data_IF_391147983608
#
_entry.id   IF_391147983608
#
_cell.length_a   1.000
_cell.length_b   1.000
_cell.length_c   1.000
_cell.angle_alpha   90.00
_cell.angle_beta   90.00
_cell.angle_gamma   90.00
#
_symmetry.space_group_name_H-M   'P 1'
#
loop_
_entity.id
_entity.type
_entity.pdbx_description
1 polymer ?
#
# COMPACT_ATOMS: atom_id res chain seq x y z
N UNK A 1 -56.18 -9.27 10.76
CA UNK A 1 -56.64 -8.31 9.50
C UNK A 1 -54.90 -7.73 9.35
N UNK A 2 -54.14 -8.40 8.25
CA UNK A 2 -53.16 -7.31 8.17
C UNK A 2 -52.62 -6.82 7.22
N UNK A 3 -52.65 -5.58 7.45
CA UNK A 3 -52.84 -4.74 6.11
C UNK A 3 -51.43 -4.83 5.94
N UNK A 4 -51.28 -5.33 4.14
CA UNK A 4 -49.87 -4.86 3.34
C UNK A 4 -50.38 -3.72 2.72
N UNK A 5 -49.03 -2.84 3.13
CA UNK A 5 -48.60 -1.87 2.85
C UNK A 5 -47.26 -2.22 1.48
N UNK A 6 -48.42 -1.85 0.27
CA UNK A 6 -47.86 -1.48 -1.04
C UNK A 6 -47.42 0.09 -1.01
N UNK A 7 -46.62 0.29 -0.89
CA UNK A 7 -46.70 1.88 -1.65
C UNK A 7 -44.90 2.43 -2.07
N UNK A 8 -44.58 1.90 -3.63
CA UNK A 8 -43.59 2.00 -4.20
C UNK A 8 -43.13 3.39 -4.27
N UNK A 9 -43.56 4.39 -3.74
CA UNK A 9 -42.75 5.91 -3.31
C UNK A 9 -41.84 5.87 -2.82
N UNK A 10 -40.56 6.37 -3.90
CA UNK A 10 -39.28 6.91 -3.17
C UNK A 10 -39.74 7.68 -1.36
N UNK A 11 -39.00 7.27 -0.35
CA UNK A 11 -39.35 7.80 0.81
C UNK A 11 -38.44 9.44 0.39
N UNK A 12 -38.79 9.99 0.96
CA UNK A 12 -38.54 11.64 0.85
C UNK A 12 -36.95 11.54 2.19
N UNK A 13 -36.41 12.55 1.60
CA UNK A 13 -35.03 13.10 2.23
C UNK A 13 -35.47 12.98 3.61
N UNK A 14 -36.64 14.09 4.10
CA UNK A 14 -36.81 14.48 5.57
C UNK A 14 -37.21 12.93 6.27
N UNK A 15 -37.80 12.11 5.72
CA UNK A 15 -38.69 10.81 6.35
C UNK A 15 -37.45 9.94 6.43
N UNK A 16 -36.47 9.85 5.41
CA UNK A 16 -35.45 8.95 5.56
C UNK A 16 -34.80 9.53 6.95
N UNK A 17 -34.61 10.59 7.26
CA UNK A 17 -33.75 11.15 8.33
C UNK A 17 -34.29 11.11 9.64
N UNK A 18 -35.52 11.26 9.68
CA UNK A 18 -36.47 10.63 10.35
C UNK A 18 -36.06 9.14 11.10
N UNK A 19 -36.40 8.66 10.16
CA UNK A 19 -36.70 7.04 10.67
C UNK A 19 -34.77 6.39 10.79
N UNK A 20 -33.84 7.14 10.54
CA UNK A 20 -32.28 7.23 10.52
C UNK A 20 -32.15 7.63 12.11
N UNK A 21 -32.80 8.44 12.55
CA UNK A 21 -32.58 9.15 13.70
C UNK A 21 -33.31 7.96 14.71
N UNK A 22 -34.27 7.68 14.47
CA UNK A 22 -34.99 6.59 15.48
C UNK A 22 -34.19 5.61 15.63
N UNK A 23 -33.78 4.97 14.00
CA UNK A 23 -32.96 3.56 14.40
C UNK A 23 -31.66 3.68 15.23
N UNK A 24 -30.97 5.25 14.98
CA UNK A 24 -29.53 5.32 15.63
C UNK A 24 -30.05 5.32 17.16
N UNK A 25 -31.42 6.27 17.53
CA UNK A 25 -32.22 5.73 19.01
C UNK A 25 -32.61 4.66 19.83
N UNK A 26 -32.35 3.66 18.84
CA UNK A 26 -32.74 2.08 19.29
C UNK A 26 -34.53 2.37 19.19
N UNK A 27 -35.66 3.23 18.87
CA UNK A 27 -36.54 2.95 19.15
C UNK A 27 -37.25 2.65 17.88
N UNK A 28 -36.52 2.04 16.80
CA UNK A 28 -36.61 1.15 15.50
C UNK A 28 -35.63 0.29 15.09
N UNK A 29 -36.36 -0.95 15.28
CA UNK A 29 -35.57 -1.91 14.64
C UNK A 29 -34.74 -1.82 13.54
N UNK A 30 -33.96 -2.48 13.21
CA UNK A 30 -32.85 -2.93 11.81
C UNK A 30 -33.99 -3.15 10.68
N UNK A 31 -34.74 -4.38 10.54
CA UNK A 31 -35.97 -4.76 9.85
C UNK A 31 -36.59 -3.74 9.50
N UNK A 32 -37.58 -2.86 10.58
CA UNK A 32 -38.35 -1.68 10.69
C UNK A 32 -37.73 -0.84 9.79
N UNK A 33 -36.09 -0.01 10.14
CA UNK A 33 -35.78 0.86 9.86
C UNK A 33 -35.64 0.64 7.69
N UNK A 34 -35.08 -1.11 7.51
CA UNK A 34 -34.95 -1.51 5.95
C UNK A 34 -36.02 -1.36 5.37
N UNK A 35 -37.15 -1.71 6.28
CA UNK A 35 -38.46 -2.18 5.30
C UNK A 35 -38.99 -0.64 4.99
N UNK A 36 -39.05 0.05 5.75
CA UNK A 36 -39.31 1.57 5.65
C UNK A 36 -38.97 2.44 4.41
N UNK A 37 -37.43 2.28 4.98
CA UNK A 37 -36.54 3.13 3.56
C UNK A 37 -36.54 2.49 1.96
N UNK A 38 -36.86 1.21 1.75
CA UNK A 38 -37.08 0.71 0.97
C UNK A 38 -35.46 0.22 0.75
N UNK A 39 -34.17 0.29 1.59
CA UNK A 39 -33.25 -0.63 1.58
C UNK A 39 -33.41 -2.08 1.79
N UNK A 40 -33.91 -2.60 2.56
CA UNK A 40 -33.95 -4.13 2.27
C UNK A 40 -34.68 -4.72 0.94
N UNK A 41 -34.85 -3.95 0.26
CA UNK A 41 -35.52 -4.79 -1.15
C UNK A 41 -34.69 -4.73 -2.33
N UNK A 42 -33.56 -3.52 -1.97
CA UNK A 42 -32.25 -3.92 -3.55
C UNK A 42 -31.63 -4.46 -3.30
N UNK A 43 -31.70 -5.30 -2.26
CA UNK A 43 -30.40 -6.78 -2.37
C UNK A 43 -31.16 -7.54 -3.22
N UNK A 44 -32.34 -7.76 -2.80
CA UNK A 44 -33.15 -8.88 -3.55
C UNK A 44 -33.14 -8.95 -5.30
N UNK A 45 -33.35 -7.76 -5.69
CA UNK A 45 -33.57 -7.55 -7.14
C UNK A 45 -32.93 -7.28 -7.99
N UNK A 46 -31.59 -7.05 -7.89
CA UNK A 46 -30.05 -6.91 -8.67
C UNK A 46 -29.78 -8.23 -9.03
N UNK A 47 -29.87 -9.40 -7.98
CA UNK A 47 -29.32 -10.74 -8.58
C UNK A 47 -30.19 -11.80 -9.90
N UNK A 48 -30.70 -10.84 -10.22
CA UNK A 48 -31.49 -11.71 -11.92
C UNK A 48 -32.19 -10.86 -12.98
N UNK A 49 -32.01 -10.22 -13.82
CA UNK A 49 -31.61 -9.64 -14.71
C UNK A 49 -30.63 -8.68 -15.70
N UNK A 50 -29.41 -8.98 -15.52
CA UNK A 50 -28.50 -7.97 -16.72
C UNK A 50 -28.05 -9.32 -17.43
N UNK A 51 -28.14 -9.59 -18.40
CA UNK A 51 -27.58 -10.25 -19.63
C UNK A 51 -25.81 -9.89 -20.13
N UNK A 52 -24.91 -10.33 -19.23
CA UNK A 52 -23.38 -10.24 -19.15
C UNK A 52 -22.72 -10.24 -18.01
N UNK A 53 -23.43 -10.15 -16.78
CA UNK A 53 -23.23 -10.19 -15.69
C UNK A 53 -23.05 -11.65 -14.95
N UNK A 54 -21.61 -12.11 -15.16
CA UNK A 54 -20.89 -13.26 -14.47
C UNK A 54 -21.79 -13.34 -13.18
N UNK A 55 -22.18 -14.75 -12.80
CA UNK A 55 -22.31 -14.46 -11.12
C UNK A 55 -20.83 -14.13 -10.20
N UNK A 56 -20.59 -13.20 -9.31
CA UNK A 56 -19.46 -13.03 -8.73
C UNK A 56 -19.81 -13.91 -7.67
N UNK A 57 -18.55 -14.95 -7.35
CA UNK A 57 -18.71 -15.64 -5.97
C UNK A 57 -18.78 -15.13 -4.93
N UNK A 58 -19.88 -15.04 -4.56
CA UNK A 58 -19.63 -14.93 -3.38
C UNK A 58 -19.48 -15.79 -2.24
N UNK A 59 -18.42 -15.87 -1.58
CA UNK A 59 -18.26 -16.99 -0.73
C UNK A 59 -19.43 -17.02 0.65
N UNK A 60 -20.05 -18.07 0.79
CA UNK A 60 -20.75 -18.41 1.63
C UNK A 60 -20.03 -18.18 3.30
N UNK A 61 -20.86 -17.69 4.28
CA UNK A 61 -20.42 -18.11 5.85
C UNK A 61 -20.37 -19.32 6.69
N UNK A 62 -18.53 -19.51 6.63
CA UNK A 62 -18.29 -20.95 6.61
C UNK A 62 -18.28 -22.01 5.45
N UNK A 63 -17.92 -21.42 4.43
CA UNK A 63 -17.27 -22.31 3.23
C UNK A 63 -16.05 -21.90 3.19
N UNK A 64 -15.26 -21.41 3.80
CA UNK A 64 -13.85 -21.04 3.97
C UNK A 64 -12.78 -20.66 5.41
N UNK A 65 -13.84 -21.61 5.79
CA UNK A 65 -13.15 -21.78 7.13
C UNK A 65 -12.96 -20.33 8.19
N UNK A 66 -12.76 -20.73 9.66
CA UNK A 66 -13.06 -19.66 10.46
C UNK A 66 -11.72 -18.52 10.94
N UNK A 67 -10.91 -18.82 9.82
CA UNK A 67 -9.98 -17.45 9.87
C UNK A 67 -9.27 -17.17 8.21
N UNK A 68 -8.59 -16.45 8.49
CA UNK A 68 -7.76 -16.35 7.43
C UNK A 68 -6.11 -15.57 8.17
N UNK A 69 -5.09 -15.61 7.46
CA UNK A 69 -3.65 -15.11 8.09
C UNK A 69 -3.29 -14.18 7.04
N UNK A 70 -3.35 -13.14 7.31
CA UNK A 70 -2.78 -11.89 6.42
C UNK A 70 -1.24 -11.24 7.03
N UNK A 71 -0.27 -11.66 6.08
CA UNK A 71 1.07 -11.05 6.24
C UNK A 71 1.19 -9.73 5.59
N UNK A 72 1.19 -8.35 6.32
CA UNK A 72 1.30 -6.96 5.50
C UNK A 72 2.27 -6.22 6.45
N UNK A 73 2.19 -4.90 5.96
CA UNK A 73 3.49 -3.76 6.48
C UNK A 73 2.10 -2.96 7.48
N UNK A 74 2.66 -2.07 8.79
CA UNK A 74 2.12 -1.69 9.76
C UNK A 74 1.19 -0.46 9.22
N UNK A 75 0.08 -0.50 9.72
CA UNK A 75 -0.51 0.38 9.42
C UNK A 75 -1.22 0.65 7.87
N UNK A 76 -1.32 -0.47 7.60
CA UNK A 76 -1.40 -0.74 5.68
C UNK A 76 -3.25 -1.07 5.38
N UNK A 77 -4.03 -1.48 6.12
CA UNK A 77 -5.38 -1.74 6.21
C UNK A 77 -6.45 -0.89 7.21
N UNK A 78 -7.56 -0.75 6.80
CA UNK A 78 -8.96 -0.46 7.35
C UNK A 78 -9.10 -1.49 8.28
N UNK A 79 -9.32 -1.55 9.76
CA UNK A 79 -9.51 -2.57 10.65
C UNK A 79 -11.05 -3.43 10.05
N UNK A 80 -12.19 -1.49 9.84
CA UNK A 80 -13.23 -2.05 9.54
C UNK A 80 -13.80 -2.92 8.47
N UNK A 81 -12.64 -2.85 7.42
CA UNK A 81 -12.90 -3.75 6.42
C UNK A 81 -12.38 -5.03 6.78
N UNK A 82 -12.18 -5.18 7.66
CA UNK A 82 -11.85 -6.83 8.40
C UNK A 82 -12.89 -7.21 9.31
N UNK A 83 -13.24 -6.60 9.61
CA UNK A 83 -14.79 -6.86 10.69
C UNK A 83 -15.83 -6.98 9.65
N UNK A 84 -15.81 -6.21 8.29
CA UNK A 84 -17.07 -6.57 7.56
C UNK A 84 -16.62 -7.80 6.70
N UNK A 85 -15.36 -8.24 6.51
CA UNK A 85 -15.28 -9.41 5.91
C UNK A 85 -15.70 -10.35 6.88
N UNK A 86 -15.46 -10.27 8.23
CA UNK A 86 -15.53 -11.20 9.28
C UNK A 86 -17.21 -11.72 8.82
N UNK A 87 -17.48 -10.33 9.11
CA UNK A 87 -19.48 -10.50 9.16
C UNK A 87 -19.99 -11.23 7.75
N UNK A 88 -19.36 -11.14 6.41
CA UNK A 88 -19.75 -11.72 5.37
C UNK A 88 -19.61 -13.14 5.59
N UNK A 89 -18.31 -13.59 5.87
CA UNK A 89 -17.68 -15.24 5.63
C UNK A 89 -17.59 -15.88 6.85
N UNK A 90 -17.41 -15.21 8.02
CA UNK A 90 -17.60 -15.85 9.34
C UNK A 90 -15.72 -16.13 9.37
N UNK A 91 -15.36 -15.98 9.07
CA UNK A 91 -13.52 -16.19 8.76
C UNK A 91 -12.54 -14.68 9.72
N UNK A 92 -12.07 -14.74 10.55
CA UNK A 92 -11.59 -13.88 11.33
C UNK A 92 -10.41 -13.65 10.74
N UNK A 93 -10.02 -12.23 10.55
CA UNK A 93 -8.85 -11.84 9.62
C UNK A 93 -7.58 -11.51 11.12
N UNK A 94 -6.65 -12.43 10.79
CA UNK A 94 -5.47 -12.45 11.80
C UNK A 94 -4.32 -11.70 10.86
N UNK A 95 -4.07 -10.55 11.34
CA UNK A 95 -2.97 -10.05 10.83
C UNK A 95 -1.40 -9.91 11.69
N UNK A 96 -0.23 -10.47 10.38
CA UNK A 96 0.75 -10.09 10.92
C UNK A 96 1.63 -9.12 10.36
N UNK A 97 2.36 -8.69 10.78
CA UNK A 97 3.42 -7.45 10.78
C UNK A 97 4.32 -7.80 10.31
N UNK A 98 5.57 -6.94 9.05
CA UNK A 98 6.71 -7.73 9.28
C UNK A 98 7.57 -6.05 8.53
N UNK A 99 8.90 -5.86 8.79
CA UNK A 99 9.28 -4.84 8.86
C UNK A 99 10.32 -4.48 7.16
N UNK A 100 10.55 -5.69 6.28
CA UNK A 100 11.22 -5.70 5.38
C UNK A 100 10.63 -6.90 4.42
N UNK A 101 11.29 -6.38 3.08
CA UNK A 101 11.03 -7.69 2.55
C UNK A 101 11.85 -8.15 2.58
N UNK A 102 13.05 -8.44 3.16
CA UNK A 102 14.22 -9.26 3.51
C UNK A 102 13.47 -10.14 4.48
N UNK A 103 12.95 -9.49 5.59
CA UNK A 103 12.23 -10.72 6.41
C UNK A 103 11.47 -11.71 6.17
N UNK A 104 10.42 -10.76 5.18
CA UNK A 104 9.53 -11.91 4.35
C UNK A 104 10.17 -12.76 3.70
N UNK A 105 10.89 -12.33 2.87
CA UNK A 105 11.86 -13.39 2.20
C UNK A 105 12.47 -14.79 2.86
N UNK A 106 13.11 -14.46 4.00
CA UNK A 106 13.96 -14.92 4.97
C UNK A 106 12.66 -16.27 5.87
N UNK A 107 11.35 -15.84 6.06
CA UNK A 107 10.35 -16.36 6.25
C UNK A 107 9.90 -17.55 5.91
N UNK A 108 9.32 -17.21 4.37
CA UNK A 108 9.23 -17.73 3.64
C UNK A 108 10.38 -18.97 3.19
N UNK A 109 11.67 -18.50 3.17
CA UNK A 109 13.01 -19.65 2.71
C UNK A 109 12.86 -20.86 3.76
N UNK A 110 12.41 -20.32 4.95
CA UNK A 110 12.44 -21.31 6.36
C UNK A 110 11.37 -21.90 6.30
N UNK A 111 10.70 -22.13 5.83
CA UNK A 111 9.41 -22.52 4.68
C UNK A 111 8.20 -22.49 6.64
N UNK A 112 7.11 -23.01 5.91
CA UNK A 112 6.12 -22.65 6.51
C UNK A 112 5.52 -21.55 7.49
N UNK A 113 5.52 -20.74 6.21
CA UNK A 113 5.16 -19.33 7.21
C UNK A 113 4.00 -18.98 8.16
N UNK A 114 2.94 -19.95 7.93
CA UNK A 114 1.59 -19.87 8.61
C UNK A 114 0.71 -19.09 7.80
N UNK A 115 1.05 -18.20 6.97
CA UNK A 115 0.81 -17.00 5.97
C UNK A 115 -0.57 -17.86 5.15
N UNK A 116 -1.65 -17.45 4.51
CA UNK A 116 -2.37 -17.28 3.77
C UNK A 116 -2.56 -16.52 2.26
N UNK A 117 -2.25 -15.17 3.17
CA UNK A 117 -2.42 -14.23 1.88
C UNK A 117 -0.46 -13.15 2.90
N UNK A 118 -0.42 -12.82 1.82
CA UNK A 118 1.02 -11.83 2.05
C UNK A 118 1.07 -10.35 1.04
N UNK A 119 1.71 -9.32 1.75
CA UNK A 119 2.12 -7.89 0.95
C UNK A 119 3.23 -7.93 0.62
N UNK A 120 3.59 -8.65 -0.41
CA UNK A 120 5.06 -8.26 -0.96
C UNK A 120 5.25 -7.33 -2.00
N UNK A 121 6.33 -6.25 -2.02
CA UNK A 121 6.46 -5.62 -2.94
C UNK A 121 6.88 -5.91 -4.53
N UNK A 122 7.20 -5.15 -5.48
CA UNK A 122 7.54 -5.57 -6.86
C UNK A 122 8.43 -6.39 -7.17
N UNK A 123 9.87 -5.52 -6.76
CA UNK A 123 11.33 -6.42 -6.85
C UNK A 123 11.38 -7.59 -6.45
N UNK A 124 10.68 -8.12 -5.15
CA UNK A 124 10.51 -9.55 -4.72
C UNK A 124 9.97 -10.25 -5.69
N UNK A 125 8.42 -10.44 -6.22
CA UNK A 125 7.85 -11.43 -7.35
C UNK A 125 8.70 -12.38 -8.30
N UNK A 126 9.57 -12.02 -8.67
CA UNK A 126 10.71 -12.88 -9.46
C UNK A 126 11.49 -13.72 -8.77
N UNK A 127 12.07 -13.21 -7.58
CA UNK A 127 12.62 -14.32 -6.05
C UNK A 127 11.63 -15.45 -5.79
N UNK A 128 10.38 -14.76 -5.48
CA UNK A 128 9.66 -15.65 -4.91
C UNK A 128 9.19 -16.71 -6.31
N UNK A 129 8.96 -16.48 -7.18
CA UNK A 129 8.31 -17.70 -8.36
C UNK A 129 9.67 -18.34 -8.25
N UNK A 130 11.17 -17.87 -8.75
CA UNK A 130 12.04 -18.22 -9.02
C UNK A 130 12.28 -19.50 -7.99
N UNK A 131 11.92 -19.29 -6.49
CA UNK A 131 12.51 -19.92 -5.39
C UNK A 131 11.26 -20.86 -5.49
N UNK A 132 10.03 -20.91 -5.81
CA UNK A 132 9.03 -21.48 -5.27
C UNK A 132 8.11 -21.61 -4.53
N UNK A 133 8.19 -19.94 -3.85
CA UNK A 133 7.04 -19.91 -2.44
C UNK A 133 6.23 -19.40 -2.21
N UNK A 134 6.06 -19.02 -3.59
CA UNK A 134 4.68 -18.45 -4.24
C UNK A 134 3.69 -18.98 -5.21
N UNK A 135 2.16 -19.56 -5.15
CA UNK A 135 1.57 -19.93 -6.11
C UNK A 135 1.14 -19.09 -7.38
N UNK A 136 0.67 -20.16 -8.41
CA UNK A 136 0.15 -19.36 -9.67
C UNK A 136 -1.21 -19.10 -8.60
N UNK A 137 -1.61 -17.42 -9.19
CA UNK A 137 -3.50 -17.33 -8.59
C UNK A 137 -4.11 -17.68 -9.66
N UNK A 138 -5.28 -18.07 -8.89
CA UNK A 138 -6.10 -18.91 -9.88
C UNK A 138 -7.43 -17.61 -10.26
N UNK A 139 -7.40 -17.12 -11.14
CA UNK A 139 -7.74 -15.33 -11.35
C UNK A 139 -9.47 -15.87 -11.14
N UNK A 140 -10.35 -17.18 -11.72
CA UNK A 140 -11.72 -17.26 -11.14
C UNK A 140 -11.79 -17.19 -9.60
N UNK A 141 -10.71 -17.08 -8.70
CA UNK A 141 -11.60 -17.09 -7.30
C UNK A 141 -10.92 -15.58 -6.96
N UNK A 142 -11.05 -14.95 -8.18
CA UNK A 142 -10.76 -13.22 -7.82
C UNK A 142 -11.40 -12.34 -8.85
N UNK A 143 -12.34 -12.63 -8.65
CA UNK A 143 -13.44 -11.87 -10.01
C UNK A 143 -13.28 -10.50 -9.99
N UNK A 144 -12.85 -9.97 -8.70
CA UNK A 144 -12.91 -8.15 -8.49
C UNK A 144 -11.11 -7.89 -9.44
N UNK A 145 -10.43 -8.94 -9.51
CA UNK A 145 -9.42 -8.42 -10.07
C UNK A 145 -9.75 -8.56 -11.85
N UNK A 146 -10.18 -7.35 -11.88
CA UNK A 146 -10.28 -7.61 -13.70
C UNK A 146 -8.75 -6.61 -14.30
N UNK A 147 -8.13 -7.28 -15.14
CA UNK A 147 -6.91 -7.00 -15.42
C UNK A 147 -6.74 -5.64 -16.46
N UNK A 148 -7.90 -5.57 -17.51
CA UNK A 148 -8.24 -4.11 -17.84
C UNK A 148 -8.45 -2.78 -17.24
N UNK A 149 -8.71 -2.76 -15.99
CA UNK A 149 -8.84 -1.70 -15.01
C UNK A 149 -7.83 -1.22 -14.40
N UNK A 150 -6.84 -2.10 -14.48
CA UNK A 150 -5.46 -2.20 -13.94
C UNK A 150 -4.16 -1.29 -15.00
N UNK A 151 -3.87 -0.25 -14.35
CA UNK A 151 -2.62 0.46 -15.51
C UNK A 151 -1.49 -0.90 -15.36
N UNK A 152 -1.23 -1.04 -16.82
CA UNK A 152 -0.13 -2.00 -16.98
C UNK A 152 1.07 -2.24 -16.33
N UNK A 153 1.75 -0.53 -15.90
CA UNK A 153 2.58 -0.57 -15.49
C UNK A 153 2.88 -1.12 -13.80
N UNK A 154 1.70 -1.45 -13.34
CA UNK A 154 1.78 -1.94 -12.19
C UNK A 154 1.60 -3.42 -12.19
N UNK A 155 0.56 -3.78 -13.17
CA UNK A 155 -0.19 -5.40 -13.03
C UNK A 155 0.95 -6.49 -13.72
N UNK A 156 2.17 -5.72 -14.86
CA UNK A 156 2.96 -6.78 -15.20
C UNK A 156 3.76 -6.78 -14.51
N UNK A 157 3.91 -6.29 -13.61
CA UNK A 157 5.10 -6.72 -12.41
C UNK A 157 4.86 -7.76 -11.52
N UNK A 158 3.84 -8.08 -11.16
CA UNK A 158 3.13 -9.52 -10.57
C UNK A 158 2.67 -10.79 -11.81
N UNK A 159 3.71 -9.99 -12.87
CA UNK A 159 3.16 -11.81 -13.87
C UNK A 159 4.60 -12.14 -14.24
N UNK A 160 4.81 -13.37 -13.99
CA UNK A 160 6.13 -13.76 -14.43
C UNK A 160 5.88 -15.22 -15.85
N UNK A 161 6.34 -15.06 -16.94
CA UNK A 161 6.50 -15.99 -17.94
C UNK A 161 4.86 -15.87 -18.15
N UNK A 162 4.22 -14.81 -18.46
CA UNK A 162 2.29 -14.81 -18.60
C UNK A 162 1.69 -15.18 -17.69
N UNK A 163 2.12 -15.59 -16.66
CA UNK A 163 1.32 -16.38 -15.46
C UNK A 163 1.39 -15.23 -14.28
N UNK A 164 0.24 -14.97 -13.73
CA UNK A 164 -0.15 -14.37 -12.69
C UNK A 164 0.10 -14.73 -11.06
N UNK A 165 1.44 -14.48 -10.31
CA UNK A 165 1.57 -14.78 -9.81
C UNK A 165 1.18 -13.73 -8.05
N UNK A 166 0.94 -12.60 -8.41
CA UNK A 166 0.27 -11.45 -8.00
C UNK A 166 -0.82 -10.48 -8.31
N UNK A 167 -1.14 -10.04 -7.65
CA UNK A 167 -2.09 -8.95 -7.82
C UNK A 167 -2.24 -7.30 -7.23
N UNK A 168 -2.24 -6.48 -7.86
CA UNK A 168 -1.79 -5.23 -7.25
C UNK A 168 -2.70 -4.45 -6.14
N UNK A 169 -1.90 -4.22 -4.81
CA UNK A 169 -2.55 -3.88 -3.99
C UNK A 169 -2.58 -2.25 -4.09
N UNK A 170 -1.55 -1.63 -4.19
CA UNK A 170 -1.20 0.04 -4.38
C UNK A 170 -0.52 0.10 -4.82
N UNK A 171 0.22 1.50 -4.65
CA UNK A 171 1.82 2.11 -5.32
C UNK A 171 2.02 3.15 -4.17
N UNK A 172 3.37 3.36 -4.42
CA UNK A 172 3.34 5.13 -4.37
C UNK A 172 5.41 5.41 -4.42
N UNK A 173 5.63 6.18 -3.93
CA UNK A 173 6.85 6.89 -4.42
C UNK A 173 7.97 6.59 -2.78
N UNK A 174 9.04 6.65 -3.74
CA UNK A 174 10.12 7.07 -1.94
C UNK A 174 10.75 8.42 -2.41
N UNK A 175 10.41 9.50 -1.39
CA UNK A 175 11.05 10.53 -1.44
C UNK A 175 11.56 11.28 -0.15
N UNK A 176 11.71 12.40 0.00
CA UNK A 176 11.96 12.47 1.24
C UNK A 176 11.16 13.56 2.04
N UNK A 177 10.72 14.11 3.24
CA UNK A 177 10.25 14.96 4.25
C UNK A 177 11.38 16.15 4.51
N UNK A 178 10.67 17.53 4.19
CA UNK A 178 11.52 18.38 5.26
C UNK A 178 10.72 19.11 5.29
N UNK A 179 10.95 19.84 6.94
CA UNK A 179 10.34 20.35 7.46
C UNK A 179 10.83 21.82 6.76
N UNK A 180 9.70 22.58 6.29
CA UNK A 180 10.45 23.93 5.27
C UNK A 180 10.56 25.08 6.71
N UNK A 181 10.19 24.68 8.20
CA UNK A 181 10.52 26.17 8.80
C UNK A 181 12.28 25.93 8.81
N UNK A 182 12.82 25.01 8.62
CA UNK A 182 14.46 24.79 8.91
C UNK A 182 14.85 24.96 7.84
N UNK A 183 14.81 25.45 6.46
CA UNK A 183 15.07 25.72 5.33
C UNK A 183 15.17 27.48 4.97
N UNK A 184 14.59 27.75 5.72
CA UNK A 184 14.59 29.65 5.51
C UNK A 184 13.50 29.87 4.48
N UNK A 185 12.55 28.81 3.90
CA UNK A 185 11.48 28.75 3.06
C UNK A 185 12.08 28.27 1.31
N UNK A 186 13.42 27.95 1.78
CA UNK A 186 13.85 27.23 0.14
C UNK A 186 12.57 25.59 -0.08
N UNK A 187 12.50 25.54 -1.09
CA UNK A 187 12.21 24.75 -2.08
C UNK A 187 13.27 23.76 -2.39
N UNK A 188 13.18 22.84 -1.83
CA UNK A 188 14.04 21.45 -1.99
C UNK A 188 12.85 20.42 -3.47
N UNK A 189 14.12 19.79 -4.03
CA UNK A 189 13.79 19.67 -5.61
C UNK A 189 14.62 18.48 -5.87
N UNK A 190 16.01 18.30 -4.95
CA UNK A 190 17.01 17.35 -5.62
C UNK A 190 17.35 16.41 -4.42
N UNK A 191 18.15 15.07 -4.54
CA UNK A 191 18.67 13.86 -3.48
C UNK A 191 19.81 14.89 -3.67
N UNK A 192 20.23 15.47 -4.16
CA UNK A 192 21.51 16.38 -4.33
C UNK A 192 21.83 17.39 -3.04
N UNK A 193 20.45 17.87 -2.82
CA UNK A 193 19.84 18.82 -1.64
C UNK A 193 19.54 18.13 -0.46
N UNK A 194 19.29 16.99 -0.59
CA UNK A 194 19.17 16.08 0.54
C UNK A 194 20.09 15.78 1.38
N UNK A 195 21.43 15.17 0.66
CA UNK A 195 22.51 14.96 0.74
C UNK A 195 23.67 15.76 1.20
N UNK A 196 23.45 16.70 0.36
CA UNK A 196 24.55 18.03 0.74
C UNK A 196 24.20 19.15 2.15
N UNK A 197 22.33 19.11 2.58
CA UNK A 197 21.93 19.62 3.51
C UNK A 197 22.37 18.95 5.11
N UNK A 198 21.99 17.56 4.57
CA UNK A 198 22.46 16.35 5.73
C UNK A 198 23.53 16.27 6.43
N UNK A 199 25.18 16.92 5.63
CA UNK A 199 26.11 17.56 5.91
C UNK A 199 26.35 18.26 6.45
N UNK A 200 25.46 19.32 6.53
CA UNK A 200 25.51 20.98 6.47
C UNK A 200 25.26 21.43 7.75
N UNK A 201 23.89 22.01 7.15
CA UNK A 201 22.91 22.48 8.28
C UNK A 201 22.02 21.60 8.91
N UNK A 202 21.63 20.62 8.73
CA UNK A 202 20.95 19.35 8.92
C UNK A 202 21.60 18.33 9.56
N UNK A 203 23.08 18.85 9.80
CA UNK A 203 23.78 17.78 10.66
C UNK A 203 22.79 17.05 11.87
N UNK A 204 22.69 16.14 12.44
CA UNK A 204 22.40 15.55 13.32
C UNK A 204 20.43 15.30 13.40
N UNK A 205 19.91 15.73 12.45
CA UNK A 205 18.68 16.06 11.71
C UNK A 205 18.01 15.17 10.66
N UNK A 206 19.08 14.56 9.99
CA UNK A 206 18.47 13.23 8.89
C UNK A 206 18.35 12.32 9.18
N UNK A 207 17.14 11.80 8.57
CA UNK A 207 16.75 10.13 8.55
C UNK A 207 17.09 9.95 7.59
N UNK A 208 17.43 8.42 7.15
CA UNK A 208 17.19 7.36 6.16
C UNK A 208 16.94 6.08 6.58
N UNK A 209 16.22 5.73 5.68
CA UNK A 209 15.73 4.24 5.97
C UNK A 209 17.11 3.35 6.16
N UNK A 210 16.65 2.15 6.78
CA UNK A 210 17.35 1.43 7.27
C UNK A 210 17.49 0.00 6.36
N UNK A 211 16.83 -0.14 5.00
CA UNK A 211 17.11 -1.31 4.41
C UNK A 211 17.68 -1.03 2.27
N UNK A 212 18.66 -1.84 2.35
CA UNK A 212 19.40 -1.61 1.15
C UNK A 212 19.12 -0.84 -0.10
N UNK A 213 17.74 -0.91 -0.70
CA UNK A 213 16.68 -0.41 -1.59
C UNK A 213 17.53 1.16 -2.14
N UNK A 214 16.08 1.99 -0.61
CA UNK A 214 16.35 2.76 -1.04
C UNK A 214 17.32 4.00 -0.58
N UNK A 215 18.17 3.23 0.67
CA UNK A 215 19.35 4.01 1.22
C UNK A 215 20.31 3.86 0.12
N UNK A 216 20.76 2.58 -0.53
CA UNK A 216 21.67 3.02 -1.29
C UNK A 216 21.21 3.60 -2.94
N UNK A 217 20.27 3.17 -2.74
CA UNK A 217 19.06 3.32 -4.86
C UNK A 217 19.38 5.24 -4.21
N UNK A 218 18.73 5.41 -3.44
CA UNK A 218 19.01 7.17 -3.50
C UNK A 218 20.69 8.34 -3.45
N UNK A 219 21.31 6.98 -2.71
CA UNK A 219 22.47 7.75 -3.03
C UNK A 219 23.44 7.82 -4.16
N UNK A 220 23.02 6.70 -5.04
CA UNK A 220 23.04 6.49 -6.51
C UNK A 220 22.88 7.72 -7.17
N UNK A 221 21.84 7.84 -6.95
CA UNK A 221 20.59 9.09 -7.79
C UNK A 221 21.56 10.56 -6.92
N UNK A 222 22.29 10.74 -6.18
CA UNK A 222 23.19 11.80 -6.16
C UNK A 222 24.11 12.26 -7.15
N UNK A 223 24.86 10.88 -7.50
CA UNK A 223 25.23 10.67 -8.85
C UNK A 223 25.03 10.71 -10.26
N UNK A 224 23.57 10.36 -10.21
CA UNK A 224 22.98 10.24 -11.54
C UNK A 224 23.42 9.00 -11.73
N UNK A 225 23.45 8.05 -11.21
CA UNK A 225 23.22 6.71 -11.77
C UNK A 225 22.03 6.30 -11.61
N UNK A 226 21.62 4.82 -11.72
CA UNK A 226 20.46 4.13 -12.29
C UNK A 226 20.39 3.63 -10.52
N UNK A 227 19.03 3.70 -9.79
CA UNK A 227 18.56 3.57 -8.35
C UNK A 227 18.87 2.02 -8.30
N UNK A 228 18.93 1.40 -9.62
CA UNK A 228 19.17 -0.06 -9.39
C UNK A 228 20.57 -0.77 -9.54
N UNK A 229 21.52 0.47 -9.58
CA UNK A 229 22.67 0.11 -10.25
C UNK A 229 23.53 -1.38 -9.05
N UNK A 230 23.78 -2.11 -9.64
CA UNK A 230 24.90 -3.33 -8.80
C UNK A 230 26.35 -3.09 -9.21
N UNK A 231 26.80 -1.84 -10.04
CA UNK A 231 28.35 -1.48 -10.68
C UNK A 231 29.14 -1.45 -9.39
N UNK A 232 30.15 -2.50 -9.36
CA UNK A 232 31.20 -2.07 -7.75
C UNK A 232 31.46 -0.57 -8.20
N UNK A 233 31.93 0.19 -9.21
CA UNK A 233 32.15 1.69 -8.87
C UNK A 233 31.26 2.29 -8.31
N UNK A 234 29.63 2.25 -9.10
CA UNK A 234 28.63 3.16 -8.29
C UNK A 234 28.59 2.83 -7.65
N UNK A 235 28.32 1.56 -7.11
CA UNK A 235 28.60 1.13 -5.28
C UNK A 235 29.77 1.36 -4.29
N UNK A 236 30.64 1.59 -4.92
CA UNK A 236 31.64 2.23 -4.18
C UNK A 236 31.52 3.97 -4.05
N UNK A 237 31.30 4.73 -5.12
CA UNK A 237 30.76 6.17 -4.92
C UNK A 237 29.56 6.52 -4.26
N UNK A 238 28.74 5.61 -4.00
CA UNK A 238 27.44 5.33 -3.12
C UNK A 238 28.02 5.19 -1.91
N UNK A 239 28.49 4.37 -1.53
CA UNK A 239 29.51 4.02 -0.42
C UNK A 239 30.22 4.94 0.26
N UNK A 240 30.92 6.20 -0.47
CA UNK A 240 31.63 6.84 0.08
C UNK A 240 30.85 8.35 0.43
N UNK A 241 29.19 8.67 0.00
CA UNK A 241 28.52 9.46 0.02
C UNK A 241 28.38 9.27 1.60
N UNK A 242 28.33 7.54 1.16
CA UNK A 242 27.10 7.16 3.03
C UNK A 242 27.86 7.04 4.30
N UNK A 243 29.02 7.37 3.94
CA UNK A 243 29.92 6.88 5.15
C UNK A 243 30.24 8.61 5.44
N UNK A 244 30.38 9.64 4.38
CA UNK A 244 30.87 10.49 4.91
C UNK A 244 29.10 11.15 5.55
N UNK A 245 28.00 10.84 5.04
CA UNK A 245 26.94 11.49 5.97
C UNK A 245 26.89 10.86 6.93
N UNK A 246 27.04 9.61 7.24
CA UNK A 246 26.71 8.73 8.66
C UNK A 246 26.74 9.56 9.99
N UNK A 247 28.16 10.05 10.17
CA UNK A 247 28.26 11.37 11.41
C UNK A 247 27.36 12.29 11.52
N UNK A 248 26.68 12.62 10.46
CA UNK A 248 25.81 13.55 10.40
C UNK A 248 24.12 13.35 10.95
N UNK A 249 23.55 12.19 10.60
CA UNK A 249 22.73 11.60 10.80
C UNK A 249 22.22 11.48 12.21
N UNK A 250 20.82 11.66 12.02
CA UNK A 250 20.18 11.90 13.69
C UNK A 250 19.95 10.27 13.60
N UNK A 251 19.32 9.14 12.63
CA UNK A 251 18.90 8.23 12.82
C UNK A 251 19.04 7.40 11.43
N UNK A 252 19.84 5.76 11.34
CA UNK A 252 19.44 4.88 10.20
C UNK A 252 17.79 4.33 10.71
N UNK A 253 16.73 4.77 10.62
CA UNK A 253 15.46 3.99 11.12
C UNK A 253 14.43 4.36 9.71
N UNK A 254 13.32 3.43 9.61
CA UNK A 254 12.47 3.72 8.97
C UNK A 254 10.97 4.13 9.69
N UNK A 255 11.51 4.01 10.64
CA UNK A 255 10.28 4.67 12.04
C UNK A 255 10.35 6.25 12.16
N UNK A 256 10.41 6.96 11.18
CA UNK A 256 10.74 8.63 11.14
C UNK A 256 9.86 9.36 11.39
N UNK A 257 8.30 8.93 11.34
CA UNK A 257 7.03 9.76 11.52
C UNK A 257 7.13 10.18 13.17
N UNK A 258 7.84 9.95 14.38
CA UNK A 258 7.74 10.13 15.68
C UNK A 258 8.67 11.62 15.54
N UNK A 259 10.06 11.09 15.40
CA UNK A 259 11.01 12.27 15.08
C UNK A 259 10.38 13.32 13.84
N UNK A 260 9.92 13.01 13.18
CA UNK A 260 9.67 14.18 12.25
C UNK A 260 8.54 15.20 12.97
N UNK A 261 7.30 14.49 13.89
CA UNK A 261 6.31 15.20 14.31
C UNK A 261 7.08 15.86 15.60
N UNK A 262 7.95 15.18 16.32
CA UNK A 262 8.32 16.19 17.59
C UNK A 262 9.08 17.41 17.08
N UNK A 263 9.87 17.27 15.91
CA UNK A 263 10.82 18.08 15.67
C UNK A 263 12.35 17.59 16.05
N UNK A 264 11.90 16.59 16.53
CA UNK A 264 14.00 15.80 16.44
C UNK A 264 14.30 15.83 15.30
N UNK A 265 13.93 14.83 14.37
CA UNK A 265 14.20 15.15 12.74
C UNK A 265 13.60 16.00 12.47
N UNK A 266 14.31 17.02 10.92
CA UNK A 266 13.97 17.96 10.18
C UNK A 266 13.57 17.66 8.88
N UNK A 267 14.56 16.39 8.12
CA UNK A 267 14.21 15.85 7.30
C UNK A 267 14.96 14.27 6.85
N UNK A 268 13.57 13.86 6.78
CA UNK A 268 13.94 12.06 6.39
C UNK A 268 13.50 11.41 4.94
N UNK A 269 13.94 10.38 4.10
CA UNK A 269 13.38 9.32 3.28
C UNK A 269 12.38 9.27 4.13
N UNK A 270 11.34 8.88 2.81
CA UNK A 270 9.66 8.70 3.73
C UNK A 270 9.19 8.10 1.96
N UNK A 271 7.71 7.22 2.69
CA UNK A 271 6.92 6.92 1.36
C UNK A 271 6.16 8.15 1.31
N UNK A 272 5.76 7.81 -0.08
CA UNK A 272 4.05 8.79 -0.16
C UNK A 272 2.73 8.75 1.06
N UNK A 273 2.51 8.14 1.02
CA UNK A 273 1.24 7.94 2.00
C UNK A 273 1.89 8.91 3.34
N UNK A 274 3.06 7.99 4.40
CA UNK A 274 3.39 9.05 5.37
C UNK A 274 3.96 10.74 4.79
N UNK A 275 4.46 10.56 3.87
CA UNK A 275 5.03 12.19 3.70
C UNK A 275 3.12 12.93 3.13
N UNK A 276 2.06 12.43 2.88
CA UNK A 276 0.75 12.91 3.00
C UNK A 276 0.30 13.00 4.73
N UNK A 277 0.45 12.04 5.19
CA UNK A 277 -0.05 12.05 6.81
C UNK A 277 0.71 13.02 7.04
N UNK A 278 1.93 13.56 7.37
CA UNK A 278 2.76 14.22 7.77
C UNK A 278 2.27 15.85 7.26
N UNK A 279 2.39 16.20 6.05
CA UNK A 279 2.06 17.01 5.51
C UNK A 279 1.03 17.55 5.85
N UNK A 280 -0.40 16.65 6.03
CA UNK A 280 -1.70 17.21 6.65
C UNK A 280 -1.92 17.46 8.23
N UNK A 281 -0.91 16.99 8.71
CA UNK A 281 -0.75 17.29 10.46
C UNK A 281 0.13 18.80 10.91
N UNK A 282 1.03 18.56 10.07
CA UNK A 282 2.13 19.95 9.75
C UNK A 282 2.12 20.39 8.40
N UNK A 283 1.66 21.01 7.93
CA UNK A 283 1.70 21.74 6.73
C UNK A 283 3.18 22.68 6.23
N UNK A 284 3.90 22.53 7.34
CA UNK A 284 5.13 22.83 6.74
C UNK A 284 6.31 21.86 6.92
N UNK A 285 5.52 20.29 6.60
CA UNK A 285 6.46 19.40 6.36
C UNK A 285 6.14 18.96 4.72
N UNK A 286 6.90 19.51 3.86
CA UNK A 286 6.83 18.78 2.27
C UNK A 286 7.57 17.44 2.25
N UNK A 287 6.47 17.07 1.37
CA UNK A 287 7.02 15.72 0.28
C UNK A 287 7.66 15.95 -0.75
N UNK A 288 8.62 15.66 -1.16
CA UNK A 288 9.77 15.78 -1.95
C UNK A 288 10.04 14.67 -3.19
N UNK A 289 9.85 14.66 -3.91
CA UNK A 289 10.87 13.91 -5.64
C UNK A 289 11.83 14.62 -5.82
N UNK A 290 13.06 14.16 -5.44
CA UNK A 290 14.24 14.21 -6.50
C UNK A 290 14.12 14.14 -7.93
N UNK A 291 14.34 15.62 -8.48
CA UNK A 291 14.30 15.36 -9.62
C UNK A 291 15.05 14.52 -10.85
N UNK A 292 16.59 13.88 -10.34
CA UNK A 292 17.39 13.58 -10.69
C UNK A 292 16.71 11.51 -10.89
N UNK A 293 15.18 11.85 -10.33
CA UNK A 293 14.76 10.42 -10.41
C UNK A 293 14.40 9.46 -8.78
N UNK A 294 14.11 8.34 -8.43
CA UNK A 294 13.96 7.43 -7.23
C UNK A 294 13.40 6.25 -7.58
N UNK A 295 13.03 5.94 -6.61
CA UNK A 295 11.65 4.74 -6.49
C UNK A 295 10.30 5.24 -6.89
N UNK A 296 9.78 4.02 -7.78
CA UNK A 296 8.38 4.16 -7.56
C UNK A 296 8.12 2.17 -7.11
N UNK A 297 7.26 2.13 -6.66
CA UNK A 297 6.93 0.58 -5.98
C UNK A 297 5.30 0.08 -5.95
N UNK A 298 5.22 -0.85 -6.36
CA UNK A 298 4.08 -1.23 -6.16
C UNK A 298 3.79 -2.99 -5.14
N UNK A 299 2.99 -2.61 -3.91
CA UNK A 299 2.78 -3.78 -3.78
C UNK A 299 1.81 -4.63 -3.70
N UNK A 300 2.02 -6.03 -3.48
CA UNK A 300 0.54 -6.94 -4.28
C UNK A 300 0.27 -7.46 -3.04
N UNK A 301 -1.06 -8.45 -3.57
CA UNK A 301 -1.26 -9.81 -2.80
C UNK A 301 -1.00 -10.98 -3.40
N UNK A 302 -0.03 -11.55 -2.58
CA UNK A 302 0.36 -12.92 -3.04
C UNK A 302 -0.43 -14.29 -2.06
N UNK A 303 -0.23 -15.38 -2.54
CA UNK A 303 -0.44 -16.52 -1.74
C UNK A 303 0.81 -17.71 -1.58
N UNK A 304 1.09 -17.67 -0.27
CA UNK A 304 2.76 -18.39 -0.30
C UNK A 304 2.11 -20.07 -0.69
N UNK A 305 3.16 -20.66 -0.99
CA UNK A 305 3.08 -22.11 -1.24
C UNK A 305 2.83 -22.56 0.33
N UNK A 306 1.64 -23.87 -0.06
CA UNK A 306 1.19 -24.56 1.25
C UNK A 306 0.52 -23.27 2.12
N UNK A 307 0.06 -22.42 1.82
CA UNK A 307 -1.04 -21.52 2.61
C UNK A 307 -1.83 -22.19 3.45
N UNK A 308 -2.31 -22.56 4.37
CA UNK A 308 -3.39 -23.22 5.53
C UNK A 308 -4.92 -22.71 4.72
N UNK A 309 -4.69 -21.95 5.04
CA UNK A 309 -6.37 -21.56 4.68
C UNK A 309 -6.39 -20.51 3.40
N UNK A 310 -6.34 -21.67 2.20
CA UNK A 310 -6.08 -21.19 0.91
C UNK A 310 -7.02 -20.46 0.26
N UNK A 311 -8.34 -21.05 0.69
CA UNK A 311 -10.15 -20.39 0.09
C UNK A 311 -10.07 -19.44 0.71
N UNK A 312 -9.72 -19.03 2.08
CA UNK A 312 -10.26 -18.37 2.83
C UNK A 312 -8.78 -16.69 1.93
N UNK A 313 -7.47 -17.05 1.70
CA UNK A 313 -6.50 -16.37 1.43
C UNK A 313 -7.22 -15.65 -0.03
N UNK A 314 -7.67 -16.50 -1.05
CA UNK A 314 -8.54 -16.31 -2.20
C UNK A 314 -9.73 -15.36 -2.06
N UNK A 315 -10.54 -15.21 -1.01
CA UNK A 315 -12.02 -14.49 -0.49
C UNK A 315 -11.30 -12.94 0.38
N UNK A 316 -10.24 -12.99 0.86
CA UNK A 316 -9.77 -12.24 1.29
C UNK A 316 -9.93 -10.89 0.37
N UNK A 317 -8.62 -11.66 -0.35
CA UNK A 317 -7.70 -10.88 -1.55
C UNK A 317 -9.16 -10.19 -2.71
N UNK A 318 -10.04 -11.10 -3.24
CA UNK A 318 -11.40 -10.57 -3.75
C UNK A 318 -11.89 -9.70 -3.09
N UNK A 319 -12.40 -9.17 -1.78
CA UNK A 319 -13.17 -8.78 -1.08
C UNK A 319 -11.97 -7.24 -0.80
N UNK A 320 -10.65 -7.27 -0.66
CA UNK A 320 -10.44 -6.35 -0.42
C UNK A 320 -9.76 -5.41 -2.30
N UNK A 321 -9.86 -5.97 -3.23
CA UNK A 321 -10.18 -5.71 -4.78
C UNK A 321 -11.72 -5.30 -4.86
N UNK A 322 -12.53 -5.06 -4.42
CA UNK A 322 -13.80 -4.71 -4.57
C UNK A 322 -13.22 -3.51 -4.57
N UNK A 323 -13.91 -2.73 -5.45
CA UNK A 323 -13.25 -1.30 -5.74
C UNK A 323 -13.91 -0.35 -4.84
N UNK A 324 -15.35 -0.92 -3.91
CA UNK A 324 -15.78 0.12 -2.65
C UNK A 324 -15.00 0.02 -1.81
N UNK A 325 -14.50 -1.27 -1.35
CA UNK A 325 -13.37 -1.45 -0.70
C UNK A 325 -12.65 -1.16 -0.11
N UNK A 326 -11.74 -1.40 -1.29
CA UNK A 326 -10.58 -0.90 -1.75
C UNK A 326 -10.34 0.61 -1.69
N UNK A 327 -11.47 1.58 -2.40
CA UNK A 327 -11.35 3.06 -1.86
C UNK A 327 -11.65 3.59 -0.48
N UNK A 328 -11.97 2.49 0.71
CA UNK A 328 -11.73 2.74 2.19
C UNK A 328 -10.38 2.66 2.84
N UNK A 329 -9.67 1.63 1.42
CA UNK A 329 -8.60 0.78 2.12
C UNK A 329 -7.44 2.31 1.99
N UNK A 330 -7.60 2.93 0.74
CA UNK A 330 -7.06 4.15 0.32
C UNK A 330 -7.09 5.61 1.29
N UNK A 331 -8.10 5.68 1.40
CA UNK A 331 -8.74 6.85 2.55
C UNK A 331 -8.28 6.39 3.88
N UNK A 332 -7.94 5.60 4.24
CA UNK A 332 -6.89 4.98 5.24
C UNK A 332 -5.63 4.94 5.16
N UNK A 333 -5.23 4.26 4.27
CA UNK A 333 -3.44 4.47 4.65
C UNK A 333 -2.84 5.32 3.26
N UNK A 334 -3.55 6.04 2.92
CA UNK A 334 -3.03 7.10 2.12
C UNK A 334 -1.92 6.50 0.78
N UNK A 335 -2.34 5.36 0.67
CA UNK A 335 -1.45 5.00 -0.63
C UNK A 335 -2.56 4.86 -1.99
N UNK A 336 -2.16 5.55 -3.10
CA UNK A 336 -2.88 5.37 -4.38
C UNK A 336 -2.95 4.10 -5.17
N UNK A 337 -4.07 3.77 -5.63
CA UNK A 337 -4.10 1.91 -6.43
C UNK A 337 -3.97 2.45 -8.14
N UNK A 338 -3.94 1.47 -8.94
CA UNK A 338 -3.72 0.91 -9.86
C UNK A 338 -4.81 1.08 -10.51
N UNK A 339 -6.12 0.52 -9.88
CA UNK A 339 -7.59 0.10 -10.37
C UNK A 339 -8.48 1.40 -11.00
N UNK A 340 -8.41 1.62 -11.91
CA UNK A 340 -9.21 2.88 -12.35
C UNK A 340 -10.82 2.93 -12.20
N UNK A 341 -11.49 1.81 -11.22
CA UNK A 341 -12.63 1.72 -11.10
C UNK A 341 -12.61 2.48 -9.43
N UNK A 342 -12.01 1.87 -8.58
CA UNK A 342 -11.66 2.23 -7.30
C UNK A 342 -11.24 4.00 -7.45
N UNK A 343 -10.32 4.40 -8.36
CA UNK A 343 -9.83 6.00 -8.59
C UNK A 343 -11.55 6.94 -8.63
N UNK A 344 -12.39 6.09 -9.39
CA UNK A 344 -13.55 6.89 -9.66
C UNK A 344 -14.48 7.02 -8.63
N UNK A 345 -14.06 6.64 -7.19
CA UNK A 345 -14.56 6.45 -6.03
C UNK A 345 -14.27 7.55 -5.04
N UNK A 346 -13.10 8.03 -5.24
CA UNK A 346 -12.12 8.56 -4.38
C UNK A 346 -12.23 10.16 -4.71
N UNK A 347 -12.50 10.75 -4.01
CA UNK A 347 -12.31 12.24 -4.12
C UNK A 347 -11.67 13.20 -4.58
N UNK A 348 -11.92 13.80 -5.39
CA UNK A 348 -11.16 14.77 -6.49
C UNK A 348 -9.96 15.40 -5.76
N UNK A 349 -9.87 15.99 -4.77
CA UNK A 349 -8.92 16.29 -4.15
C UNK A 349 -7.81 15.42 -4.05
N UNK A 350 -8.05 14.10 -3.59
CA UNK A 350 -7.37 13.23 -3.50
C UNK A 350 -6.56 12.56 -4.69
N UNK A 351 -7.02 12.60 -5.84
CA UNK A 351 -6.69 12.63 -7.19
C UNK A 351 -5.69 13.70 -7.53
N UNK A 352 -6.23 14.82 -7.20
CA UNK A 352 -5.00 16.16 -7.55
C UNK A 352 -4.07 16.20 -6.95
N UNK A 353 -3.64 15.68 -5.70
CA UNK A 353 -2.86 15.72 -4.78
C UNK A 353 -1.25 15.79 -4.96
N UNK A 354 -0.71 16.01 -5.22
CA UNK A 354 0.91 16.58 -6.12
C UNK A 354 1.75 15.15 -5.28
N UNK A 355 1.09 14.78 -4.01
CA UNK A 355 1.96 13.66 -2.65
C UNK A 355 1.59 12.84 -3.82
N UNK A 356 0.47 12.67 -4.23
CA UNK A 356 -0.15 10.99 -4.06
C UNK A 356 -0.13 10.86 -5.54
N UNK A 357 -0.37 11.51 -6.15
CA UNK A 357 0.11 11.34 -8.21
C UNK A 357 0.70 12.71 -8.72
N UNK A 358 2.19 12.80 -8.23
CA UNK A 358 2.99 13.64 -8.90
C UNK A 358 2.91 13.39 -10.28
N UNK A 359 3.32 14.52 -10.99
CA UNK A 359 3.39 15.21 -12.64
C UNK A 359 4.07 14.06 -13.22
N UNK A 360 3.87 13.74 -14.21
CA UNK A 360 4.20 12.81 -15.26
C UNK A 360 5.40 12.63 -15.62
N UNK A 361 6.02 14.14 -15.13
CA UNK A 361 7.78 14.05 -15.99
C UNK A 361 8.21 13.81 -14.63
N UNK A 362 8.07 14.04 -13.43
CA UNK A 362 8.80 13.05 -11.78
C UNK A 362 8.52 11.83 -12.20
N UNK A 363 7.10 11.25 -12.12
CA UNK A 363 7.07 9.62 -12.53
C UNK A 363 7.71 8.89 -13.40
N UNK A 364 8.05 9.25 -14.56
CA UNK A 364 8.85 8.67 -15.45
C UNK A 364 9.96 9.08 -15.48
N UNK A 365 10.65 9.74 -14.54
CA UNK A 365 12.36 9.86 -13.94
C UNK A 365 12.73 8.24 -13.13
N UNK A 366 11.05 7.95 -12.11
CA UNK A 366 11.39 7.39 -10.76
C UNK A 366 11.38 5.46 -11.83
N UNK A 367 12.10 4.65 -11.28
CA UNK A 367 12.44 3.49 -11.12
C UNK A 367 12.14 2.30 -10.23
N UNK A 368 11.18 1.45 -11.04
CA UNK A 368 10.52 0.24 -10.19
C UNK A 368 12.30 -0.59 -9.11
N UNK A 369 12.24 -0.94 -8.11
CA UNK A 369 13.06 -1.58 -7.86
C UNK A 369 13.24 -2.93 -7.93
N UNK A 370 15.12 -3.51 -8.92
CA UNK A 370 15.06 -4.94 -9.42
C UNK A 370 15.33 -5.45 -8.63
N UNK A 371 14.69 -7.11 -9.02
CA UNK A 371 14.98 -8.09 -8.28
C UNK A 371 16.52 -8.20 -7.77
N UNK A 372 17.27 -7.47 -8.70
CA UNK A 372 19.30 -8.18 -8.54
C UNK A 372 19.24 -7.14 -7.14
N UNK A 373 18.79 -5.94 -7.01
CA UNK A 373 19.15 -5.08 -5.72
C UNK A 373 18.74 -5.98 -4.39
N UNK A 374 17.61 -6.80 -4.43
CA UNK A 374 17.58 -7.92 -3.24
C UNK A 374 18.60 -8.38 -2.75
N UNK A 375 19.21 -9.34 -4.08
CA UNK A 375 19.95 -10.72 -3.28
C UNK A 375 21.47 -10.24 -3.91
N UNK A 376 21.79 -8.78 -4.37
CA UNK A 376 22.92 -8.03 -4.61
C UNK A 376 24.08 -8.64 -3.13
N UNK A 377 24.87 -9.47 -3.56
CA UNK A 377 25.87 -9.14 -1.78
C UNK A 377 26.70 -7.98 -1.27
N UNK A 378 27.24 -7.08 -2.77
CA UNK A 378 27.92 -6.12 -2.48
C UNK A 378 26.82 -5.09 -1.85
N UNK A 379 25.68 -4.88 -2.24
CA UNK A 379 24.67 -3.55 -1.81
C UNK A 379 24.38 -4.03 -0.34
N UNK A 380 24.03 -5.31 0.32
CA UNK A 380 24.03 -5.99 1.39
C UNK A 380 25.55 -5.43 2.22
N UNK A 381 26.70 -6.28 1.85
CA UNK A 381 27.76 -5.89 2.53
C UNK A 381 28.22 -4.26 2.66
N UNK A 382 27.35 -3.36 1.76
CA UNK A 382 27.66 -2.02 1.59
C UNK A 382 26.93 -1.81 2.68
N UNK A 383 25.70 -1.99 2.60
CA UNK A 383 24.69 -1.51 4.20
C UNK A 383 24.98 -1.88 5.23
N UNK A 384 25.57 -2.61 5.51
CA UNK A 384 25.89 -3.45 6.92
C UNK A 384 27.36 -3.04 7.29
N UNK A 385 28.05 -2.17 6.18
CA UNK A 385 29.51 -1.26 6.49
C UNK A 385 28.79 -0.18 6.94
N UNK A 386 27.66 0.50 6.06
CA UNK A 386 27.16 1.83 6.70
C UNK A 386 26.40 1.67 7.67
N UNK A 387 25.99 1.05 8.06
CA UNK A 387 24.90 0.47 9.71
C UNK A 387 26.44 0.39 10.77
N UNK A 388 27.35 -0.03 10.73
CA UNK A 388 28.74 -0.15 11.52
C UNK A 388 29.54 1.01 11.95
N UNK A 389 29.70 1.41 11.09
CA UNK A 389 30.60 2.56 10.56
C UNK A 389 30.68 3.82 11.98
#
# INVERSE_FOLDING_TARGET
>A
MSKTYKDNTPISRQKFMEELRRYQKGSVSRRHFLAVTGLGMATAVMAGAVPGLRPRKTWAAGEIGDRVILATWPNYHDPKNFEKFTEMTGANVQVNVFGSNEEMLAKLQAGGSGWDVFVPTNYTITTYVGEKLIEPLDLAKIPNYEAGAFDPRFSDAGTVDGTVFAVPKNWGTTGYVVNTKHTGGKKLSTWKEFWDLTKTEFSGRTMVHDYQLTTIGNALKYFGYSFNSVDPKELADAETLLLEVKPHLYAINSDYQPPMRNGDAWMSMAWTGDGKQLHTDIPEIEYVLGKEGGEIWSDYFAIPNGAPHRDAGYALINFLLDPAINAKEVLTHGYPVADARTNKMLPKELLEDPILYPAKDLLDALEFGAAATLTDPNRAELLARFKSA
#
